data_IF_479019399709
#
_entry.id   IF_479019399709
#
_cell.length_a   1.000
_cell.length_b   1.000
_cell.length_c   1.000
_cell.angle_alpha   90.00
_cell.angle_beta   90.00
_cell.angle_gamma   90.00
#
_symmetry.space_group_name_H-M   'P 1'
#
loop_
_entity.id
_entity.type
_entity.pdbx_description
1 polymer ?
#
# COMPACT_ATOMS: atom_id res chain seq x y z
N UNK A 1 4.95 31.45 18.45
CA UNK A 1 6.72 31.23 18.52
C UNK A 1 7.09 30.05 17.10
N UNK A 2 7.84 30.25 16.40
CA UNK A 2 8.14 29.55 15.00
C UNK A 2 8.81 28.45 16.16
N UNK A 3 8.44 27.01 15.18
CA UNK A 3 8.69 25.62 15.88
C UNK A 3 9.96 25.23 15.45
N UNK A 4 11.33 24.65 16.03
CA UNK A 4 12.88 24.44 15.10
C UNK A 4 12.45 22.73 14.19
N UNK A 5 12.21 22.99 12.81
CA UNK A 5 12.10 21.91 12.33
C UNK A 5 12.92 20.59 12.86
N UNK A 6 12.74 19.55 12.91
CA UNK A 6 13.60 18.11 12.41
C UNK A 6 14.33 17.92 11.41
N UNK A 7 15.96 18.15 11.61
CA UNK A 7 16.05 17.89 10.28
C UNK A 7 16.32 16.40 10.05
N UNK A 8 16.18 16.49 8.21
CA UNK A 8 16.10 14.78 8.04
C UNK A 8 17.46 14.47 6.76
N UNK A 9 18.35 13.84 6.67
CA UNK A 9 19.45 13.91 6.50
C UNK A 9 19.43 13.49 4.77
N UNK A 10 18.75 12.60 4.71
CA UNK A 10 18.40 11.58 3.53
C UNK A 10 16.91 11.64 2.69
N UNK A 11 16.83 11.84 1.60
CA UNK A 11 15.95 11.99 1.06
C UNK A 11 14.50 11.14 0.98
N UNK A 12 13.50 11.57 0.79
CA UNK A 12 12.00 11.22 0.64
C UNK A 12 11.94 10.96 -0.60
N UNK A 13 11.22 9.95 -1.53
CA UNK A 13 10.34 10.28 -2.83
C UNK A 13 9.07 10.23 -2.52
N UNK A 14 8.34 11.13 -2.98
CA UNK A 14 6.88 11.47 -3.15
C UNK A 14 6.34 11.33 -4.46
N UNK A 15 5.63 10.39 -4.69
CA UNK A 15 4.49 10.53 -5.57
C UNK A 15 2.97 11.25 -5.45
N UNK A 16 3.00 11.96 -6.08
CA UNK A 16 1.51 12.53 -6.01
C UNK A 16 0.66 11.90 -7.06
N UNK A 17 -0.54 12.25 -7.01
CA UNK A 17 -1.36 11.40 -7.45
C UNK A 17 -2.89 12.17 -7.52
N UNK A 18 -4.02 11.76 -7.46
CA UNK A 18 -5.27 12.60 -8.40
C UNK A 18 -6.26 12.66 -7.74
N UNK A 19 -6.87 13.55 -7.93
CA UNK A 19 -8.17 13.30 -7.82
C UNK A 19 -8.68 13.88 -6.13
N UNK A 20 -9.43 13.63 -5.07
CA UNK A 20 -9.44 13.75 -3.98
C UNK A 20 -8.39 13.90 -2.87
N UNK A 21 -7.71 12.69 -3.31
CA UNK A 21 -6.49 12.10 -2.44
C UNK A 21 -5.16 13.00 -2.93
N UNK A 22 -4.91 13.68 -4.19
CA UNK A 22 -4.06 14.69 -4.44
C UNK A 22 -4.61 16.25 -3.96
N UNK A 23 -5.99 16.43 -3.27
CA UNK A 23 -6.34 17.40 -2.60
C UNK A 23 -5.87 17.27 -1.19
N UNK A 24 -5.81 16.67 -0.34
CA UNK A 24 -6.14 15.25 1.40
C UNK A 24 -4.40 15.58 1.09
N UNK A 25 -3.12 15.06 -0.23
CA UNK A 25 -1.87 15.04 0.05
C UNK A 25 -1.14 16.15 0.27
N UNK A 26 -1.64 17.44 -0.76
CA UNK A 26 -0.79 18.65 -0.51
C UNK A 26 -1.83 19.62 0.86
N UNK A 27 -2.83 19.16 1.47
CA UNK A 27 -2.55 19.72 2.91
C UNK A 27 -2.33 19.06 3.87
N UNK A 28 -2.41 17.45 3.56
CA UNK A 28 -0.89 16.96 5.14
C UNK A 28 0.53 17.38 4.67
N UNK A 29 0.79 17.81 3.28
CA UNK A 29 2.33 18.17 3.30
C UNK A 29 2.67 19.31 4.23
N UNK A 30 1.46 20.54 3.48
CA UNK A 30 1.19 21.82 3.90
C UNK A 30 0.99 21.67 5.64
N UNK A 31 0.35 20.87 5.94
CA UNK A 31 -0.05 21.15 7.66
C UNK A 31 0.14 20.65 8.69
N UNK A 32 1.10 19.51 8.07
CA UNK A 32 1.65 18.10 8.97
C UNK A 32 2.71 17.69 9.15
N UNK A 33 3.70 17.76 7.37
CA UNK A 33 4.66 17.26 7.26
C UNK A 33 6.06 18.73 7.36
N UNK A 34 5.83 19.58 6.37
CA UNK A 34 6.68 20.71 6.27
C UNK A 34 7.24 22.17 7.17
N UNK A 35 5.45 22.06 8.13
CA UNK A 35 5.77 23.28 9.00
C UNK A 35 6.82 22.43 10.36
N UNK A 36 7.00 21.52 10.28
CA UNK A 36 7.98 20.43 11.29
C UNK A 36 9.19 19.67 10.79
N UNK A 37 9.82 19.61 9.37
CA UNK A 37 10.12 19.16 8.98
C UNK A 37 11.40 19.87 8.21
N UNK A 38 12.55 19.78 7.98
CA UNK A 38 13.68 20.14 7.16
C UNK A 38 13.87 18.87 6.46
N UNK A 39 13.10 18.40 5.12
CA UNK A 39 13.72 17.19 4.49
C UNK A 39 13.79 17.76 2.92
N UNK A 40 14.68 17.03 2.67
CA UNK A 40 14.51 16.83 0.98
C UNK A 40 13.46 15.88 0.28
N UNK A 41 12.43 16.03 -0.45
CA UNK A 41 11.80 15.49 -1.13
C UNK A 41 12.27 15.50 -2.65
N UNK A 42 12.19 14.37 -3.34
CA UNK A 42 12.36 13.80 -4.77
C UNK A 42 10.79 14.11 -5.11
N UNK A 43 9.97 14.86 -5.61
CA UNK A 43 9.44 14.83 -6.17
C UNK A 43 8.99 14.96 -7.48
N UNK A 44 8.10 13.77 -7.50
CA UNK A 44 7.22 12.94 -9.04
C UNK A 44 5.84 13.06 -8.92
N UNK A 45 5.63 13.75 -10.25
CA UNK A 45 3.79 14.22 -10.10
C UNK A 45 3.49 12.55 -11.24
N UNK A 46 2.57 11.93 -10.28
CA UNK A 46 2.11 10.84 -11.01
C UNK A 46 0.77 10.61 -11.46
N UNK A 47 0.11 12.23 -11.24
CA UNK A 47 -1.31 12.47 -11.87
C UNK A 47 -1.55 12.21 -13.19
N UNK A 48 -2.01 11.42 -13.65
CA UNK A 48 -3.37 11.45 -14.90
C UNK A 48 -2.67 12.04 -16.29
N UNK A 49 -2.84 13.31 -15.71
CA UNK A 49 -2.39 14.30 -16.72
C UNK A 49 -0.95 14.25 -16.91
N UNK A 50 0.10 14.43 -15.96
CA UNK A 50 1.06 14.09 -16.03
C UNK A 50 1.83 12.61 -16.71
N UNK A 51 1.48 11.60 -16.10
CA UNK A 51 2.09 10.43 -16.62
C UNK A 51 1.19 10.11 -17.98
N UNK A 52 0.45 10.60 -18.78
CA UNK A 52 0.03 10.53 -20.10
C UNK A 52 1.04 11.85 -20.76
N UNK A 53 1.27 12.97 -20.25
CA UNK A 53 2.50 13.78 -21.14
C UNK A 53 3.36 13.60 -20.92
N UNK A 54 4.17 12.24 -20.15
CA UNK A 54 5.27 11.53 -19.96
C UNK A 54 5.24 10.41 -20.66
N UNK A 55 4.58 9.88 -21.27
CA UNK A 55 4.45 8.56 -21.71
C UNK A 55 4.03 7.54 -20.81
N UNK A 56 4.03 7.91 -19.56
CA UNK A 56 4.17 7.35 -18.61
C UNK A 56 5.44 6.81 -17.93
N UNK A 57 6.71 7.46 -18.57
CA UNK A 57 7.87 7.78 -17.62
C UNK A 57 7.79 8.10 -16.70
N UNK A 58 7.28 9.20 -15.97
CA UNK A 58 7.59 9.76 -14.89
C UNK A 58 7.41 8.61 -13.56
N UNK A 59 6.39 7.68 -14.15
CA UNK A 59 6.08 6.39 -13.03
C UNK A 59 7.41 5.44 -12.83
N UNK A 60 8.15 5.36 -14.44
CA UNK A 60 9.32 4.78 -14.24
C UNK A 60 10.56 5.18 -13.44
N UNK A 61 10.45 6.35 -13.01
CA UNK A 61 11.24 7.18 -12.83
C UNK A 61 11.37 7.53 -11.67
N UNK A 62 10.14 7.69 -10.67
CA UNK A 62 9.81 7.58 -9.64
C UNK A 62 10.36 6.30 -9.17
N UNK A 63 9.92 4.98 -9.57
CA UNK A 63 10.01 3.53 -9.29
C UNK A 63 11.97 3.43 -9.16
N UNK A 64 12.70 4.10 -9.90
CA UNK A 64 14.16 4.08 -10.06
C UNK A 64 14.73 4.72 -8.84
N UNK A 65 14.15 6.37 -8.60
CA UNK A 65 14.36 7.04 -7.35
C UNK A 65 14.25 6.45 -6.05
N UNK A 66 13.26 5.40 -6.05
CA UNK A 66 13.02 4.88 -4.91
C UNK A 66 13.25 3.77 -4.82
N UNK A 67 13.99 2.89 -5.70
CA UNK A 67 15.38 2.15 -5.33
C UNK A 67 16.59 3.01 -5.24
N UNK A 68 16.65 3.77 -5.42
CA UNK A 68 17.80 4.54 -5.12
C UNK A 68 17.90 5.13 -3.94
N UNK A 69 16.45 5.94 -2.96
CA UNK A 69 16.50 6.29 -1.83
C UNK A 69 16.07 5.34 -0.49
N UNK A 70 15.70 4.91 -1.23
CA UNK A 70 15.05 3.06 0.25
C UNK A 70 13.70 3.72 -0.07
N UNK A 71 12.93 4.94 0.25
CA UNK A 71 11.64 5.19 0.69
C UNK A 71 10.89 6.04 -0.05
N UNK A 72 9.60 5.80 -0.13
CA UNK A 72 8.75 6.26 -1.12
C UNK A 72 7.36 6.05 -0.62
N UNK A 73 6.73 7.32 -0.35
CA UNK A 73 5.42 7.66 -0.05
C UNK A 73 4.43 8.21 -1.20
N UNK A 74 3.17 7.49 -1.58
CA UNK A 74 2.64 7.38 -2.86
C UNK A 74 0.90 8.03 -2.60
N UNK A 75 0.48 8.59 -2.99
CA UNK A 75 -0.89 9.06 -3.25
C UNK A 75 -1.62 8.33 -4.26
N UNK A 76 -2.65 7.95 -3.91
CA UNK A 76 -3.64 7.23 -4.60
C UNK A 76 -3.71 8.11 -6.22
N UNK A 77 -3.81 6.95 -7.23
CA UNK A 77 -3.51 7.57 -9.01
C UNK A 77 -4.65 6.77 -9.38
N UNK A 78 -5.20 7.48 -10.29
CA UNK A 78 -6.51 7.08 -11.36
C UNK A 78 -5.40 5.89 -12.23
N UNK A 79 -5.73 4.66 -12.37
CA UNK A 79 -5.61 3.09 -13.02
C UNK A 79 -6.56 3.87 -14.32
N UNK A 80 -6.57 4.05 -15.85
CA UNK A 80 -7.11 4.57 -17.28
C UNK A 80 -7.16 2.77 -18.00
N UNK A 81 -8.38 2.33 -17.72
CA UNK A 81 -8.59 1.19 -18.37
C UNK A 81 -8.90 2.20 -20.12
N UNK A 82 -8.81 1.83 -21.50
CA UNK A 82 -8.55 0.46 -21.46
C UNK A 82 -7.40 0.36 -22.36
N UNK A 83 -6.24 -0.59 -22.22
CA UNK A 83 -5.01 -0.71 -22.81
C UNK A 83 -4.79 -1.21 -24.34
N UNK A 84 -4.81 -0.76 -24.98
CA UNK A 84 -5.12 -1.68 -26.71
C UNK A 84 -3.14 -1.61 -26.79
N UNK A 85 -2.53 -2.67 -26.81
CA UNK A 85 -1.15 -2.50 -27.42
C UNK A 85 -0.93 -3.38 -28.84
N UNK A 86 -0.32 -3.32 -29.58
CA UNK A 86 -0.18 -3.79 -31.07
C UNK A 86 1.44 -3.66 -30.93
N UNK A 87 2.56 -4.50 -31.20
CA UNK A 87 3.62 -4.54 -31.29
C UNK A 87 3.73 -4.32 -32.93
N UNK A 88 4.70 -3.49 -33.61
CA UNK A 88 4.60 -3.04 -34.84
C UNK A 88 6.23 -4.02 -34.97
N UNK A 89 6.11 -5.12 -36.16
CA UNK A 89 6.94 -6.40 -35.87
C UNK A 89 7.83 -5.93 -37.33
N UNK A 90 9.64 -5.51 -36.81
CA UNK A 90 10.25 -5.62 -37.83
C UNK A 90 10.96 -6.71 -37.85
N UNK A 91 11.16 -7.26 -38.73
CA UNK A 91 12.70 -8.30 -39.49
C UNK A 91 13.54 -8.71 -38.62
N UNK A 92 14.25 -7.04 -38.58
CA UNK A 92 15.50 -7.11 -38.40
C UNK A 92 15.68 -6.34 -37.18
N UNK A 93 14.66 -6.14 -35.95
CA UNK A 93 14.97 -5.41 -34.93
C UNK A 93 15.07 -7.11 -33.97
N UNK A 94 16.33 -6.96 -32.81
CA UNK A 94 16.13 -7.85 -32.12
C UNK A 94 14.69 -7.55 -30.93
N UNK A 95 14.41 -8.74 -30.59
CA UNK A 95 13.49 -8.89 -29.40
C UNK A 95 14.17 -8.78 -27.97
N UNK A 96 13.77 -8.09 -27.46
CA UNK A 96 14.08 -7.93 -26.02
C UNK A 96 13.78 -9.28 -24.96
N UNK A 97 12.69 -9.58 -25.49
CA UNK A 97 13.02 -11.07 -24.79
C UNK A 97 13.36 -11.74 -26.06
N UNK A 98 14.35 -12.61 -25.87
CA UNK A 98 15.06 -13.69 -26.47
C UNK A 98 13.79 -15.02 -26.79
N UNK A 99 13.51 -15.64 -27.98
CA UNK A 99 12.88 -16.71 -27.91
C UNK A 99 13.88 -17.65 -26.92
N UNK A 100 13.68 -18.77 -26.22
CA UNK A 100 14.04 -19.12 -25.27
C UNK A 100 15.53 -20.17 -25.86
N UNK A 101 16.68 -19.94 -25.69
CA UNK A 101 18.04 -20.36 -25.90
C UNK A 101 18.17 -21.53 -24.99
N UNK A 102 16.81 -23.03 -24.67
CA UNK A 102 17.27 -24.05 -24.55
C UNK A 102 16.12 -24.66 -25.04
N UNK A 103 16.75 -25.49 -26.05
CA UNK A 103 16.16 -26.60 -26.87
C UNK A 103 14.90 -27.96 -25.75
N UNK A 104 13.97 -26.70 -24.90
CA UNK A 104 12.85 -26.74 -25.05
C UNK A 104 11.83 -26.65 -26.43
N UNK A 105 11.73 -28.60 -25.95
CA UNK A 105 10.12 -28.75 -27.08
C UNK A 105 8.75 -27.49 -26.82
N UNK A 106 8.31 -26.75 -27.74
CA UNK A 106 7.50 -26.30 -27.29
C UNK A 106 6.16 -27.05 -26.87
N UNK A 107 5.36 -26.75 -26.38
CA UNK A 107 4.58 -27.42 -25.65
C UNK A 107 3.53 -26.67 -26.54
N UNK A 108 2.55 -26.99 -27.24
CA UNK A 108 1.17 -26.44 -27.60
C UNK A 108 -0.47 -27.06 -26.93
N UNK A 109 -0.46 -26.50 -26.19
CA UNK A 109 -1.52 -26.74 -25.04
C UNK A 109 -3.10 -26.65 -26.03
N UNK A 110 -3.87 -26.46 -26.44
CA UNK A 110 -5.38 -26.50 -27.15
C UNK A 110 -6.18 -26.00 -25.60
N UNK A 111 -6.41 -24.57 -25.16
CA UNK A 111 -7.62 -24.06 -23.90
C UNK A 111 -8.71 -23.96 -24.90
N UNK A 112 -9.01 -24.21 -25.60
CA UNK A 112 -10.32 -23.87 -26.04
C UNK A 112 -10.67 -23.43 -27.33
N UNK A 113 -11.56 -24.23 -27.89
CA UNK A 113 -12.14 -23.98 -29.50
C UNK A 113 -13.29 -23.24 -29.36
N UNK A 114 -13.21 -21.50 -29.91
CA UNK A 114 -13.92 -20.64 -30.13
C UNK A 114 -15.11 -20.82 -30.99
N UNK A 115 -16.43 -21.29 -30.99
CA UNK A 115 -17.73 -21.10 -31.89
C UNK A 115 -18.42 -19.89 -31.47
N UNK A 116 -19.18 -19.99 -32.59
CA UNK A 116 -20.35 -19.03 -32.95
C UNK A 116 -19.80 -17.14 -32.61
N UNK A 117 -20.58 -16.92 -32.05
CA UNK A 117 -20.30 -15.06 -31.77
C UNK A 117 -18.96 -14.94 -31.14
N UNK A 118 -17.89 -15.89 -30.88
CA UNK A 118 -16.83 -15.81 -30.39
C UNK A 118 -16.83 -15.58 -28.74
N UNK A 119 -15.41 -15.24 -28.03
CA UNK A 119 -15.37 -14.81 -26.57
C UNK A 119 -13.93 -14.16 -26.36
N UNK A 120 -13.79 -14.33 -25.26
CA UNK A 120 -12.91 -13.94 -24.65
C UNK A 120 -11.61 -14.91 -23.80
N UNK A 121 -9.92 -14.58 -24.23
CA UNK A 121 -9.22 -15.49 -23.51
C UNK A 121 -8.29 -14.74 -22.52
N UNK A 122 -7.56 -15.02 -21.81
CA UNK A 122 -6.96 -14.73 -20.61
C UNK A 122 -5.80 -15.54 -20.13
N UNK A 123 -4.12 -15.29 -21.21
CA UNK A 123 -3.05 -15.81 -20.24
C UNK A 123 -2.14 -14.91 -18.92
N UNK A 124 -1.98 -15.86 -18.34
CA UNK A 124 -0.96 -15.41 -17.14
C UNK A 124 0.21 -15.75 -16.65
N UNK A 125 0.78 -15.20 -15.96
CA UNK A 125 2.38 -16.12 -15.38
C UNK A 125 2.75 -15.38 -14.44
N UNK A 126 3.79 -16.57 -13.71
CA UNK A 126 4.53 -16.06 -12.82
C UNK A 126 5.55 -16.75 -12.58
N UNK A 127 6.76 -15.99 -11.54
CA UNK A 127 8.17 -16.71 -11.35
C UNK A 127 8.02 -17.25 -10.47
N UNK A 128 9.32 -18.33 -10.76
CA UNK A 128 9.39 -19.19 -9.18
C UNK A 128 10.50 -18.38 -8.12
N UNK A 129 11.48 -17.21 -8.39
CA UNK A 129 11.79 -16.04 -8.23
C UNK A 129 11.02 -15.39 -7.26
N UNK A 130 9.88 -14.87 -7.94
CA UNK A 130 8.85 -14.03 -7.99
C UNK A 130 8.66 -14.39 -6.04
N UNK A 131 8.28 -16.00 -6.80
CA UNK A 131 7.20 -16.57 -5.22
C UNK A 131 7.91 -16.68 -4.12
N UNK A 132 8.79 -17.19 -4.40
CA UNK A 132 10.40 -17.20 -3.37
C UNK A 132 10.59 -16.08 -2.62
N UNK A 133 10.92 -15.01 -3.82
CA UNK A 133 10.78 -13.42 -2.70
C UNK A 133 9.66 -12.97 -1.73
N UNK A 134 8.30 -13.56 -2.22
CA UNK A 134 7.15 -12.97 -1.70
C UNK A 134 7.00 -13.85 -0.29
N UNK A 135 7.66 -15.63 -0.40
CA UNK A 135 7.28 -16.34 0.30
C UNK A 135 8.84 -15.85 1.44
N UNK A 136 9.73 -15.50 1.38
CA UNK A 136 10.58 -14.68 2.05
C UNK A 136 9.87 -13.61 2.67
N UNK A 137 9.55 -12.42 2.15
CA UNK A 137 8.97 -11.07 2.71
C UNK A 137 7.78 -11.66 3.79
N UNK A 138 7.49 -12.55 3.39
CA UNK A 138 5.79 -12.70 4.39
C UNK A 138 6.51 -13.74 5.60
N UNK A 139 7.54 -14.54 5.55
CA UNK A 139 8.43 -15.05 6.66
C UNK A 139 8.75 -14.08 7.78
N UNK A 140 9.37 -13.44 7.16
CA UNK A 140 10.54 -12.23 7.50
C UNK A 140 8.92 -11.04 8.76
N UNK A 141 7.84 -10.91 7.60
CA UNK A 141 7.40 -9.83 8.34
C UNK A 141 6.17 -10.75 9.24
N UNK A 142 6.06 -12.03 9.34
CA UNK A 142 5.33 -13.08 10.22
C UNK A 142 6.49 -13.30 11.73
N UNK A 143 7.40 -13.25 11.35
CA UNK A 143 8.70 -13.39 12.33
C UNK A 143 9.06 -12.05 13.09
N UNK A 144 8.82 -10.53 12.76
CA UNK A 144 9.21 -9.50 12.82
C UNK A 144 7.82 -9.08 13.76
N UNK A 145 6.75 -9.66 13.49
CA UNK A 145 5.35 -9.18 13.95
C UNK A 145 5.32 -10.42 15.25
N UNK A 146 6.09 -11.13 15.56
CA UNK A 146 5.45 -12.23 16.42
C UNK A 146 4.41 -13.25 16.47
N UNK A 147 3.75 -13.28 14.83
CA UNK A 147 2.76 -14.01 14.35
C UNK A 147 2.75 -15.14 13.94
N UNK A 148 1.64 -16.01 13.46
CA UNK A 148 1.89 -17.26 12.63
C UNK A 148 1.86 -16.56 10.96
N UNK A 149 1.60 -17.25 10.04
CA UNK A 149 1.56 -16.99 9.07
C UNK A 149 0.57 -18.07 8.14
N UNK A 150 -0.29 -17.05 7.24
CA UNK A 150 -1.04 -17.94 6.55
C UNK A 150 -0.96 -17.56 5.13
N UNK A 151 -0.67 -18.92 4.20
CA UNK A 151 -0.86 -18.39 2.93
C UNK A 151 -2.12 -19.25 2.29
N UNK A 152 -3.14 -18.49 1.49
CA UNK A 152 -3.89 -19.22 0.96
C UNK A 152 -4.04 -18.81 -0.61
N UNK A 153 -4.54 -20.13 -1.39
CA UNK A 153 -4.40 -20.19 -2.58
C UNK A 153 -5.65 -20.92 -3.21
N UNK A 154 -6.23 -21.77 -4.48
CA UNK A 154 -6.77 -22.70 -5.03
C UNK A 154 -6.59 -23.29 -5.87
N UNK A 155 -5.18 -24.60 -4.82
CA UNK A 155 -4.47 -25.35 -5.46
C UNK A 155 -5.50 -26.59 -5.94
N UNK A 156 -6.49 -26.69 -5.46
CA UNK A 156 -7.83 -27.90 -5.78
C UNK A 156 -8.12 -27.79 -7.26
N UNK A 157 -7.95 -26.78 -7.65
CA UNK A 157 -8.20 -26.61 -8.89
C UNK A 157 -7.16 -25.94 -10.00
N UNK A 158 -6.23 -25.05 -9.61
CA UNK A 158 -5.01 -24.62 -10.50
C UNK A 158 -4.09 -25.08 -10.29
N UNK A 159 -3.98 -26.69 -9.78
CA UNK A 159 -3.16 -27.43 -9.56
C UNK A 159 -1.63 -27.69 -9.91
N UNK A 160 -1.22 -26.98 -11.09
CA UNK A 160 0.03 -26.57 -11.18
C UNK A 160 0.61 -25.30 -10.48
N UNK A 161 -0.49 -24.34 -11.23
CA UNK A 161 -0.23 -22.96 -11.04
C UNK A 161 -0.52 -22.25 -9.42
N UNK A 162 -0.94 -22.44 -8.89
CA UNK A 162 -1.27 -22.65 -7.09
C UNK A 162 -0.42 -23.62 -6.60
N UNK A 163 -0.60 -25.01 -6.76
CA UNK A 163 0.36 -25.61 -6.72
C UNK A 163 2.01 -25.54 -6.28
N UNK A 164 2.48 -24.52 -7.22
CA UNK A 164 3.44 -24.19 -7.14
C UNK A 164 4.10 -22.87 -6.28
N UNK A 165 2.93 -22.16 -5.75
CA UNK A 165 2.78 -21.31 -4.75
C UNK A 165 2.81 -22.22 -3.23
N UNK A 166 2.35 -23.14 -2.62
CA UNK A 166 2.48 -24.13 -1.95
C UNK A 166 3.92 -24.63 -1.80
N UNK A 167 4.22 -25.45 -2.62
CA UNK A 167 5.27 -26.02 -2.72
C UNK A 167 7.10 -24.79 -2.40
N UNK A 168 6.42 -23.73 -3.24
CA UNK A 168 7.53 -22.37 -2.92
C UNK A 168 7.61 -22.32 -1.03
N UNK A 169 6.35 -22.08 -0.88
CA UNK A 169 6.24 -21.41 0.40
C UNK A 169 6.59 -22.75 1.76
N UNK A 170 6.64 -23.74 1.15
CA UNK A 170 6.58 -24.98 2.32
C UNK A 170 7.99 -25.02 1.88
N UNK A 171 8.73 -25.13 0.83
CA UNK A 171 9.99 -25.33 0.90
C UNK A 171 10.93 -24.55 1.81
N UNK A 172 10.64 -22.91 1.30
CA UNK A 172 11.35 -22.13 2.29
C UNK A 172 11.31 -22.23 3.60
N UNK A 173 10.07 -22.05 4.16
CA UNK A 173 9.91 -22.44 5.30
C UNK A 173 10.65 -23.56 5.68
N UNK A 174 10.71 -24.76 5.56
CA UNK A 174 11.28 -26.18 6.03
C UNK A 174 12.79 -25.80 6.24
N UNK A 175 13.01 -25.09 4.77
CA UNK A 175 14.88 -24.94 4.75
C UNK A 175 15.40 -23.82 5.25
N UNK A 176 14.39 -22.18 5.54
CA UNK A 176 15.48 -21.09 5.84
C UNK A 176 14.39 -20.95 7.49
N UNK A 177 13.02 -21.13 7.47
CA UNK A 177 12.15 -20.25 8.50
C UNK A 177 12.23 -21.02 9.57
N UNK A 178 11.83 -22.73 9.74
CA UNK A 178 11.03 -23.76 10.61
C UNK A 178 11.44 -23.52 11.75
N UNK A 179 13.05 -23.76 12.31
CA UNK A 179 13.87 -23.43 13.54
C UNK A 179 13.48 -21.96 14.14
N UNK A 180 13.38 -20.42 13.21
CA UNK A 180 13.06 -19.83 14.07
C UNK A 180 11.53 -19.57 14.24
N UNK A 181 10.82 -19.78 13.97
CA UNK A 181 9.20 -20.04 13.94
C UNK A 181 9.17 -20.71 15.07
N UNK A 182 9.45 -22.00 15.04
CA UNK A 182 9.24 -23.23 16.16
C UNK A 182 10.02 -22.31 17.61
N UNK A 183 11.27 -21.71 17.33
CA UNK A 183 11.75 -21.07 18.81
C UNK A 183 10.95 -19.61 18.98
N UNK A 184 10.20 -19.19 18.43
CA UNK A 184 9.21 -17.98 18.62
C UNK A 184 7.96 -18.53 19.16
N UNK A 185 7.44 -20.15 18.95
CA UNK A 185 6.28 -20.07 19.19
C UNK A 185 5.23 -19.90 17.98
N UNK A 186 5.59 -19.69 16.45
CA UNK A 186 4.84 -18.88 15.93
C UNK A 186 5.08 -20.40 14.46
N UNK A 187 3.96 -20.23 13.98
CA UNK A 187 4.07 -21.40 12.68
C UNK A 187 3.59 -21.14 11.27
N UNK A 188 3.82 -21.84 10.28
CA UNK A 188 3.29 -21.14 8.80
C UNK A 188 2.01 -22.30 8.62
N UNK A 189 0.99 -22.05 7.67
CA UNK A 189 0.04 -22.78 7.31
C UNK A 189 0.02 -22.54 5.88
N UNK A 190 -1.00 -23.62 5.24
CA UNK A 190 -1.91 -23.08 4.09
C UNK A 190 -2.98 -24.01 4.42
N UNK A 191 -3.57 -22.87 3.46
CA UNK A 191 -5.06 -23.05 3.44
C UNK A 191 -5.70 -23.00 2.26
N UNK A 192 -6.98 -23.60 1.76
CA UNK A 192 -7.40 -23.23 0.62
C UNK A 192 -8.02 -21.48 0.53
N UNK A 193 -8.17 -20.72 -0.25
CA UNK A 193 -8.72 -19.71 -0.16
C UNK A 193 -10.31 -19.42 0.33
N UNK A 194 -11.09 -20.59 0.06
CA UNK A 194 -12.53 -20.53 0.53
C UNK A 194 -12.49 -20.66 2.31
N UNK A 195 -11.25 -21.22 2.60
CA UNK A 195 -10.73 -21.85 4.42
C UNK A 195 -10.72 -20.84 4.85
N UNK A 196 -9.84 -19.95 4.22
CA UNK A 196 -9.05 -18.88 5.12
C UNK A 196 -10.30 -17.75 5.22
N UNK A 197 -10.80 -17.74 4.37
CA UNK A 197 -11.68 -16.31 4.05
C UNK A 197 -12.96 -16.52 5.28
N UNK A 198 -12.85 -17.90 5.61
CA UNK A 198 -14.27 -18.49 6.56
C UNK A 198 -13.65 -18.33 8.08
N UNK A 199 -12.11 -18.74 8.04
CA UNK A 199 -10.88 -18.33 9.15
C UNK A 199 -11.05 -16.91 9.56
N UNK A 200 -10.71 -15.77 8.59
CA UNK A 200 -10.76 -14.48 9.11
C UNK A 200 -11.63 -14.39 9.78
N UNK A 201 -12.57 -14.07 9.07
CA UNK A 201 -14.49 -14.03 9.72
C UNK A 201 -14.68 -14.29 11.03
N UNK A 202 -13.99 -15.49 11.83
CA UNK A 202 -14.38 -16.20 12.95
C UNK A 202 -13.03 -15.60 13.50
N UNK A 203 -11.80 -15.64 13.33
CA UNK A 203 -10.42 -15.39 13.83
C UNK A 203 -10.67 -14.26 14.85
N UNK A 204 -10.48 -14.46 15.98
CA UNK A 204 -10.22 -12.88 17.16
C UNK A 204 -8.80 -11.88 16.59
N UNK A 205 -8.18 -12.33 14.90
CA UNK A 205 -7.15 -11.71 14.36
C UNK A 205 -5.40 -12.19 15.11
N UNK A 206 -4.32 -11.27 14.67
CA UNK A 206 -3.25 -11.69 15.17
C UNK A 206 -2.62 -12.23 14.24
N UNK A 207 -2.77 -12.86 13.20
CA UNK A 207 -1.68 -13.39 12.42
C UNK A 207 -1.53 -12.32 11.18
N UNK A 208 -0.57 -13.03 10.38
CA UNK A 208 -0.12 -12.82 8.70
C UNK A 208 -0.84 -13.43 7.73
N UNK A 209 -1.12 -12.28 6.86
CA UNK A 209 -1.84 -13.66 5.49
C UNK A 209 -1.42 -13.40 4.24
N UNK A 210 -0.64 -14.29 4.00
CA UNK A 210 0.03 -14.05 2.15
C UNK A 210 -1.05 -14.51 1.65
N UNK A 211 -1.65 -13.39 0.97
CA UNK A 211 -2.40 -13.24 -0.55
C UNK A 211 -1.45 -13.65 -1.68
N UNK A 212 -2.23 -14.35 -2.56
CA UNK A 212 -1.84 -13.78 -4.42
C UNK A 212 -2.35 -12.76 -4.60
N UNK A 213 -1.70 -12.25 -5.62
CA UNK A 213 -2.22 -10.80 -6.31
C UNK A 213 -3.28 -10.16 -5.83
N UNK A 214 -4.59 -11.03 -6.59
CA UNK A 214 -6.02 -10.81 -6.80
C UNK A 214 -6.41 -10.77 -5.31
N UNK A 215 -6.46 -12.27 -4.44
CA UNK A 215 -6.74 -11.94 -3.48
C UNK A 215 -6.52 -11.04 -2.46
N UNK A 216 -5.44 -10.46 -2.75
CA UNK A 216 -5.17 -9.41 -1.81
C UNK A 216 -5.70 -8.45 -1.90
N UNK A 217 -5.64 -7.83 -3.19
CA UNK A 217 -6.56 -6.64 -3.68
C UNK A 217 -7.90 -6.84 -3.10
N UNK A 218 -8.38 -8.02 -3.20
CA UNK A 218 -9.92 -7.98 -2.96
C UNK A 218 -9.98 -7.73 -1.50
N UNK A 219 -9.37 -8.52 -0.56
CA UNK A 219 -9.24 -9.21 1.12
C UNK A 219 -9.16 -8.10 1.42
N UNK A 220 -7.99 -6.86 0.99
CA UNK A 220 -7.88 -6.07 1.90
C UNK A 220 -8.16 -5.17 1.86
N UNK A 221 -9.67 -4.48 0.90
CA UNK A 221 -10.77 -4.10 1.16
C UNK A 221 -11.44 -4.16 2.02
N UNK A 222 -11.85 -6.12 1.81
CA UNK A 222 -12.78 -6.14 2.73
C UNK A 222 -12.68 -6.52 4.36
N UNK A 223 -11.56 -6.76 4.44
CA UNK A 223 -10.39 -6.34 6.18
C UNK A 223 -10.82 -5.15 6.19
N UNK A 224 -10.65 -4.28 5.52
CA UNK A 224 -10.21 -2.57 5.89
C UNK A 224 -11.80 -2.59 6.36
N UNK A 225 -12.72 -2.41 5.93
CA UNK A 225 -13.93 -2.08 6.18
C UNK A 225 -14.81 -3.49 7.14
N UNK A 226 -14.41 -3.96 7.28
CA UNK A 226 -14.70 -5.00 8.46
C UNK A 226 -13.94 -4.47 9.89
N UNK A 227 -12.72 -3.16 9.82
CA UNK A 227 -12.33 -2.99 10.76
C UNK A 227 -12.18 -1.39 10.90
N UNK A 228 -13.48 -1.12 9.89
CA UNK A 228 -14.07 0.25 10.17
C UNK A 228 -14.26 0.95 8.93
N UNK A 229 -13.56 1.20 8.58
CA UNK A 229 -13.81 2.42 7.14
C UNK A 229 -11.95 2.06 6.48
N UNK A 230 -12.37 2.02 5.28
CA UNK A 230 -11.16 2.03 3.95
C UNK A 230 -10.06 3.12 4.25
N UNK A 231 -10.31 4.15 4.95
CA UNK A 231 -9.56 5.35 5.28
C UNK A 231 -8.70 5.14 6.60
N UNK A 232 -8.91 3.77 7.48
CA UNK A 232 -8.08 2.89 8.22
C UNK A 232 -6.89 2.05 8.20
N UNK A 233 -6.78 1.62 6.99
CA UNK A 233 -5.88 1.01 6.41
C UNK A 233 -4.63 1.58 5.79
N UNK A 234 -3.65 1.14 5.81
CA UNK A 234 -2.28 1.45 5.44
C UNK A 234 -1.72 0.13 4.43
N UNK A 235 -1.10 0.71 3.19
CA UNK A 235 -0.65 -0.33 2.38
C UNK A 235 0.97 0.10 2.25
N UNK A 236 1.77 -0.78 3.12
CA UNK A 236 3.29 -1.07 2.66
C UNK A 236 3.73 -1.49 1.94
N UNK A 237 4.38 -1.64 0.71
CA UNK A 237 5.20 -2.57 -0.38
C UNK A 237 6.89 -2.62 0.50
N UNK A 238 7.03 -4.11 0.65
CA UNK A 238 8.45 -4.19 1.40
C UNK A 238 9.47 -4.62 0.47
N UNK A 239 10.34 -4.36 -0.14
CA UNK A 239 11.61 -5.46 -0.77
C UNK A 239 11.98 -6.66 -0.01
N UNK A 240 12.90 -7.33 -0.88
CA UNK A 240 13.34 -8.21 -0.16
C UNK A 240 14.53 -7.92 0.25
N UNK A 241 14.66 -6.84 0.20
CA UNK A 241 16.54 -5.99 0.48
C UNK A 241 16.42 -5.76 1.89
N UNK A 242 14.87 -5.71 2.14
CA UNK A 242 14.40 -5.18 4.05
C UNK A 242 14.64 -3.81 3.59
N UNK A 243 15.41 -2.96 3.17
CA UNK A 243 15.62 -1.36 2.61
C UNK A 243 14.69 -0.72 2.49
N UNK A 244 14.07 -1.20 0.90
CA UNK A 244 13.40 -0.46 0.45
C UNK A 244 12.04 -0.62 0.86
N UNK A 245 10.88 0.77 1.03
CA UNK A 245 9.53 0.49 1.09
C UNK A 245 8.82 1.41 0.06
N UNK A 246 7.64 0.74 -0.01
CA UNK A 246 6.51 2.30 -0.71
C UNK A 246 5.81 2.28 0.22
N UNK A 247 5.27 3.23 0.53
CA UNK A 247 4.01 3.53 1.54
C UNK A 247 3.04 4.06 0.87
N UNK A 248 1.68 3.07 0.55
CA UNK A 248 0.58 4.13 0.10
C UNK A 248 -0.76 3.89 1.86
N UNK A 249 -1.81 4.92 0.75
CA UNK A 249 -3.39 4.13 1.48
C UNK A 249 -3.92 3.25 0.97
N UNK A 250 -4.74 2.58 1.26
CA UNK A 250 -5.13 0.76 0.57
C UNK A 250 -6.04 1.43 -0.41
N UNK A 251 -6.37 2.54 0.07
CA UNK A 251 -7.98 2.98 -0.70
C UNK A 251 -7.39 3.65 -2.21
N UNK A 252 -8.65 3.83 -3.24
CA UNK A 252 -8.32 4.57 -4.34
C UNK A 252 -8.44 6.25 -4.11
N UNK A 253 -8.51 7.02 -5.29
CA UNK A 253 -8.33 8.32 -5.51
C UNK A 253 -9.61 8.98 -4.63
N UNK A 254 -10.75 8.13 -4.23
CA UNK A 254 -12.09 8.57 -3.74
C UNK A 254 -12.79 9.23 -4.51
N UNK A 255 -12.98 9.02 -6.14
CA UNK A 255 -13.80 9.82 -7.24
C UNK A 255 -14.63 10.22 -6.50
N UNK A 256 -15.87 9.96 -5.76
CA UNK A 256 -17.16 9.97 -5.09
C UNK A 256 -17.23 11.44 -5.04
N UNK A 257 -16.04 11.79 -4.15
CA UNK A 257 -15.86 12.90 -3.39
C UNK A 257 -15.48 14.13 -4.16
N UNK A 258 -14.16 14.20 -5.18
CA UNK A 258 -13.35 14.85 -5.94
C UNK A 258 -14.85 14.93 -6.34
N UNK A 259 -15.99 14.75 -7.33
CA UNK A 259 -16.60 15.11 -7.65
C UNK A 259 -17.63 16.24 -7.27
N UNK A 260 -17.98 15.76 -5.84
CA UNK A 260 -18.32 16.94 -5.26
C UNK A 260 -17.52 18.36 -4.91
N UNK A 261 -16.26 18.03 -4.47
CA UNK A 261 -15.53 18.76 -4.22
C UNK A 261 -15.03 20.09 -5.77
N UNK A 262 -15.04 19.57 -6.73
CA UNK A 262 -15.14 20.16 -8.07
C UNK A 262 -16.55 20.99 -8.16
N UNK A 263 -17.27 21.11 -7.73
CA UNK A 263 -18.50 21.95 -7.64
C UNK A 263 -18.71 23.03 -6.49
N UNK A 264 -17.28 22.84 -5.99
CA UNK A 264 -17.71 23.81 -4.25
C UNK A 264 -18.34 23.22 -3.20
N UNK A 265 -18.66 21.89 -3.40
CA UNK A 265 -19.31 21.20 -2.04
C UNK A 265 -18.50 20.81 -0.96
N UNK A 266 -18.94 20.67 0.13
CA UNK A 266 -18.08 20.20 1.38
C UNK A 266 -17.89 18.92 1.31
N UNK A 267 -16.66 18.78 1.34
CA UNK A 267 -16.40 17.26 1.75
C UNK A 267 -15.89 16.59 3.05
N UNK A 268 -16.17 15.18 3.17
CA UNK A 268 -15.85 14.72 4.23
C UNK A 268 -15.10 13.20 4.42
N UNK A 269 -14.29 12.87 3.60
CA UNK A 269 -13.18 12.35 3.18
C UNK A 269 -12.18 12.11 4.47
N UNK A 270 -12.19 10.88 4.74
CA UNK A 270 -11.00 10.39 5.90
C UNK A 270 -9.43 10.72 5.20
N UNK A 271 -8.77 11.28 5.75
CA UNK A 271 -6.97 11.39 5.60
C UNK A 271 -6.24 10.32 6.62
N UNK A 272 -6.77 9.63 7.47
CA UNK A 272 -5.76 9.32 8.28
C UNK A 272 -5.28 7.72 7.64
N UNK A 273 -5.52 7.17 6.79
CA UNK A 273 -4.96 6.16 5.63
C UNK A 273 -3.34 6.98 5.09
N UNK A 274 -3.72 8.48 4.50
CA UNK A 274 -3.21 9.17 4.06
C UNK A 274 -1.94 9.91 4.83
N UNK A 275 -2.29 10.08 5.90
CA UNK A 275 -1.40 10.51 6.66
C UNK A 275 -0.41 9.75 7.53
N UNK A 276 -1.13 7.97 7.14
CA UNK A 276 -0.79 7.17 7.80
C UNK A 276 0.40 6.86 6.87
N UNK A 277 0.85 6.88 5.61
CA UNK A 277 1.47 6.74 4.76
C UNK A 277 2.57 7.93 4.69
N UNK A 278 2.75 8.98 4.97
CA UNK A 278 3.58 9.70 5.49
C UNK A 278 4.50 9.47 6.30
N UNK A 279 3.64 9.28 8.04
CA UNK A 279 4.23 8.89 8.92
C UNK A 279 5.13 7.62 8.74
N UNK A 280 4.69 6.36 8.16
CA UNK A 280 5.22 4.80 7.89
C UNK A 280 6.20 5.31 7.21
N UNK A 281 6.73 6.03 5.75
CA UNK A 281 7.54 6.49 5.09
C UNK A 281 8.76 7.18 6.00
N UNK A 282 8.04 8.01 6.98
CA UNK A 282 8.83 8.61 7.40
C UNK A 282 9.92 7.74 8.70
N UNK A 283 8.97 6.80 9.28
CA UNK A 283 9.50 6.69 10.42
C UNK A 283 10.68 5.21 10.24
N UNK A 284 10.36 5.02 8.35
CA UNK A 284 11.11 4.31 8.20
C UNK A 284 12.27 4.89 7.67
N UNK A 285 12.18 6.17 7.02
CA UNK A 285 13.23 6.87 7.27
C UNK A 285 14.24 7.25 7.84
N UNK A 286 13.85 7.11 9.47
CA UNK A 286 14.26 7.62 10.43
C UNK A 286 15.14 6.37 10.84
N UNK A 287 14.54 5.48 10.66
CA UNK A 287 15.08 3.60 11.19
C UNK A 287 16.85 4.28 10.24
N UNK A 288 16.39 4.26 8.82
CA UNK A 288 17.20 4.12 8.30
C UNK A 288 18.75 5.15 8.43
N UNK A 289 18.20 6.33 8.79
CA UNK A 289 19.20 7.58 9.30
C UNK A 289 19.33 7.26 10.54
N UNK A 290 19.09 6.42 11.77
CA UNK A 290 18.73 6.23 13.35
C UNK A 290 18.60 7.71 14.06
N UNK A 291 17.46 8.24 13.22
CA UNK A 291 16.89 9.75 13.44
C UNK A 291 15.64 9.48 14.56
N UNK A 292 16.07 9.63 15.89
CA UNK A 292 15.05 8.96 17.00
C UNK A 292 14.37 10.24 17.24
N UNK A 293 14.44 11.30 16.49
CA UNK A 293 13.47 12.88 16.45
C UNK A 293 12.34 12.68 15.48
N UNK A 294 12.88 11.80 14.10
CA UNK A 294 11.85 11.65 13.07
C UNK A 294 10.95 11.01 13.54
N UNK A 295 11.57 10.08 14.40
CA UNK A 295 10.80 8.80 14.70
C UNK A 295 9.83 9.10 16.09
N UNK A 296 9.89 9.54 16.84
CA UNK A 296 8.78 10.54 17.51
C UNK A 296 8.45 11.63 17.15
N UNK A 297 8.17 12.32 15.99
CA UNK A 297 7.34 12.67 15.45
C UNK A 297 6.51 11.65 14.39
N UNK A 298 6.90 11.21 13.86
CA UNK A 298 6.26 10.41 13.38
C UNK A 298 5.09 9.23 14.18
N UNK A 299 5.44 9.04 15.70
CA UNK A 299 4.63 8.46 16.85
C UNK A 299 3.78 9.38 17.21
N UNK A 300 3.84 10.82 17.22
CA UNK A 300 3.39 11.64 17.52
C UNK A 300 2.31 11.74 16.55
N UNK A 301 2.63 11.92 15.71
CA UNK A 301 1.63 12.12 14.49
C UNK A 301 0.67 11.15 13.90
N UNK A 302 0.93 10.47 14.49
CA UNK A 302 -0.23 8.85 14.49
C UNK A 302 -1.03 8.96 15.78
N UNK A 303 -0.50 8.74 17.00
CA UNK A 303 -1.13 9.40 17.89
C UNK A 303 -2.15 10.33 18.04
N UNK A 304 -1.91 11.40 17.16
CA UNK A 304 -2.75 12.32 17.09
C UNK A 304 -3.93 12.42 16.31
N UNK A 305 -3.88 10.92 15.29
CA UNK A 305 -5.26 11.20 14.62
C UNK A 305 -5.70 9.97 15.29
N UNK A 306 -5.31 8.85 15.54
CA UNK A 306 -5.98 8.07 16.94
C UNK A 306 -6.93 8.93 18.37
N UNK A 307 -5.85 9.65 18.67
CA UNK A 307 -7.14 10.90 19.73
C UNK A 307 -7.62 11.66 19.46
N UNK A 308 -7.77 11.94 18.59
CA UNK A 308 -8.59 12.68 17.80
C UNK A 308 -9.99 12.24 17.41
N UNK A 309 -10.21 11.09 16.66
CA UNK A 309 -11.27 10.07 16.35
C UNK A 309 -11.40 9.62 18.04
N UNK A 310 -10.71 9.27 18.89
CA UNK A 310 -11.53 8.44 20.33
C UNK A 310 -12.02 9.83 20.51
N UNK A 311 -11.63 10.92 20.63
CA UNK A 311 -12.27 12.02 21.82
C UNK A 311 -13.57 12.70 21.14
N UNK A 312 -13.98 12.16 19.75
CA UNK A 312 -15.20 12.30 18.94
C UNK A 312 -14.94 13.46 17.57
N UNK A 313 -13.81 13.97 17.37
CA UNK A 313 -13.45 14.50 16.41
C UNK A 313 -13.03 13.62 15.08
N UNK A 314 -13.93 13.10 14.08
CA UNK A 314 -13.99 12.38 13.13
C UNK A 314 -14.60 12.77 11.98
N UNK A 315 -14.12 12.21 10.62
CA UNK A 315 -15.19 12.16 9.53
C UNK A 315 -15.77 11.64 9.37
N UNK A 316 -16.60 12.01 8.14
CA UNK A 316 -18.44 11.66 8.11
C UNK A 316 -18.26 9.62 8.05
N UNK A 317 -17.53 9.04 7.41
CA UNK A 317 -16.95 7.66 7.30
C UNK A 317 -17.57 7.01 8.71
N UNK A 318 -16.57 7.70 9.61
CA UNK A 318 -16.42 6.94 10.95
C UNK A 318 -17.58 7.84 12.10
N UNK A 319 -18.14 8.62 11.85
CA UNK A 319 -19.09 8.80 12.65
C UNK A 319 -20.64 8.03 11.98
N UNK A 320 -20.59 7.72 10.71
CA UNK A 320 -21.55 6.60 10.46
C UNK A 320 -21.66 5.13 10.88
N UNK A 321 -20.51 4.39 11.71
CA UNK A 321 -20.32 3.55 11.71
C UNK A 321 -20.81 3.74 13.43
N UNK A 322 -20.56 5.00 14.11
CA UNK A 322 -21.32 4.85 15.48
C UNK A 322 -22.41 5.47 15.62
N UNK A 323 -22.92 6.28 14.76
CA UNK A 323 -24.33 6.77 15.17
C UNK A 323 -25.68 6.14 13.78
N UNK A 324 -25.18 5.71 13.01
CA UNK A 324 -25.58 4.66 11.72
C UNK A 324 -25.55 5.99 11.09
N UNK A 325 -26.75 5.48 9.66
CA UNK A 325 -26.39 6.50 8.34
C UNK A 325 -27.02 7.83 8.38
N UNK A 326 -28.06 8.52 9.49
CA UNK A 326 -28.53 9.40 9.84
C UNK A 326 -27.75 10.51 11.02
N UNK A 327 -26.48 10.57 10.42
CA UNK A 327 -25.51 11.40 10.52
C UNK A 327 -25.77 12.95 10.14
N UNK A 328 -25.43 13.96 11.57
CA UNK A 328 -26.01 15.28 11.30
C UNK A 328 -24.53 15.76 11.42
N UNK A 329 -24.47 17.07 10.73
CA UNK A 329 -22.90 18.10 10.42
C UNK A 329 -22.57 18.15 12.02
N UNK A 330 -22.98 17.85 12.55
CA UNK A 330 -22.15 18.26 14.40
C UNK A 330 -21.79 17.24 14.90
N UNK A 331 -21.70 15.63 14.23
CA UNK A 331 -21.19 14.86 14.34
C UNK A 331 -20.16 14.27 13.72
N UNK A 332 -19.62 15.17 12.80
CA UNK A 332 -18.31 15.38 12.21
C UNK A 332 -17.79 16.56 11.61
N UNK A 333 -16.83 15.83 11.45
CA UNK A 333 -15.60 17.15 11.13
C UNK A 333 -15.55 17.31 9.16
N UNK A 334 -15.12 17.70 8.53
CA UNK A 334 -15.14 18.20 6.79
C UNK A 334 -13.48 17.74 7.24
N UNK A 335 -13.42 17.09 5.32
CA UNK A 335 -11.51 16.74 5.27
C UNK A 335 -10.67 17.68 6.02
N UNK A 336 -10.86 19.44 5.36
CA UNK A 336 -9.63 20.26 6.23
C UNK A 336 -9.66 20.03 7.72
N UNK A 337 -11.12 20.46 8.12
CA UNK A 337 -11.11 20.42 9.67
C UNK A 337 -10.86 19.79 10.27
N UNK A 338 -10.60 18.26 10.29
CA UNK A 338 -9.84 16.95 10.71
C UNK A 338 -8.60 17.07 10.47
N UNK A 339 -7.85 17.51 9.73
CA UNK A 339 -6.54 17.64 9.26
C UNK A 339 -6.25 18.99 10.28
N UNK A 340 -6.91 19.86 10.46
CA UNK A 340 -6.56 21.02 11.01
C UNK A 340 -6.39 20.40 12.74
N UNK A 341 -7.53 20.14 13.06
CA UNK A 341 -7.34 19.77 14.92
C UNK A 341 -6.24 18.21 14.74
N UNK A 342 -5.90 17.27 13.82
CA UNK A 342 -4.92 17.05 13.97
C UNK A 342 -3.24 17.35 13.65
N UNK A 343 -3.33 18.87 12.93
CA UNK A 343 -2.63 19.73 13.30
C UNK A 343 -2.15 20.30 14.91
N UNK A 344 -3.55 20.74 15.26
CA UNK A 344 -3.56 21.54 16.37
C UNK A 344 -2.71 20.26 17.50
N UNK A 345 -3.24 19.53 17.77
CA UNK A 345 -3.03 18.11 18.55
C UNK A 345 -1.93 17.63 18.47
N UNK A 346 -1.08 17.74 17.15
CA UNK A 346 0.50 17.54 17.19
C UNK A 346 1.16 18.17 17.62
N UNK A 347 1.06 19.92 17.24
CA UNK A 347 1.70 20.99 17.90
C UNK A 347 1.72 21.08 19.58
N UNK A 348 0.56 20.47 20.04
CA UNK A 348 0.31 20.21 21.73
C UNK A 348 1.28 18.83 22.33
N UNK A 349 1.72 17.90 21.10
CA UNK A 349 2.66 17.05 22.10
C UNK A 349 4.15 17.19 21.18
N UNK A 350 4.26 18.23 20.56
CA UNK A 350 5.95 18.66 20.47
C UNK A 350 6.47 19.46 20.91
N UNK A 351 7.64 19.25 21.29
CA UNK A 351 8.47 19.84 22.66
C UNK A 351 8.36 21.40 21.87
N UNK A 352 8.48 22.60 22.55
CA UNK A 352 8.57 23.81 21.91
C UNK A 352 10.15 23.95 22.62
N UNK A 353 10.68 23.95 21.85
CA UNK A 353 12.05 23.67 21.45
C UNK A 353 12.39 25.52 21.61
N UNK A 354 13.31 25.89 22.92
CA UNK A 354 13.92 27.45 22.04
C UNK A 354 14.87 27.51 21.13
N UNK A 355 14.80 28.22 20.24
CA UNK A 355 15.70 28.65 19.29
C UNK A 355 17.12 28.75 19.82
N UNK A 356 17.83 27.96 19.70
CA UNK A 356 19.40 28.49 20.30
C UNK A 356 19.97 29.71 19.80
#
# INVERSE_FOLDING_TARGET
MAFEKIKVENPIVEMDGDEMTRVIWRLIKEKLILPFLEIDIKYFDLGLPHRDATDDRVTIESAEATLKYNVAVKCATITPGTVFREPILCKNIPRLVPEPTTADKSIELEVFNFTGSGGVALSMYNTDESIHAFAEASMNTAYKKRWPLYLSTKNTILKKYDGRFKDIFQQVYETEWRSKFEAMGIWYEHRLIDDMVAYSLKSEGGYVWACKNYDGDVQSDFLAQGFGSLGLMTSILVCPDGKTIEVEAAHGTVTRHYRVYQKGGETSTNSIASIFAWSRGLAHRAKLDSNALLLDFTQNLEAACITNVESGKMTKDLAILLHGPKVTRAQYLNTEEFIDAVAEDLRGRLPKRAKM
#
